data_IF_861881506681
#
_entry.id   IF_861881506681
#
_cell.length_a   1.000
_cell.length_b   1.000
_cell.length_c   1.000
_cell.angle_alpha   90.00
_cell.angle_beta   90.00
_cell.angle_gamma   90.00
#
_symmetry.space_group_name_H-M   'P 1'
#
loop_
_entity.id
_entity.type
_entity.pdbx_description
1 polymer ?
#
# COMPACT_ATOMS: atom_id res chain seq x y z
N UNK A 1 16.64 -3.27 -11.95
CA UNK A 1 17.36 -2.24 -10.98
C UNK A 1 16.85 -3.50 -9.92
N UNK A 2 15.95 -3.59 -9.39
CA UNK A 2 15.49 -5.24 -8.43
C UNK A 2 16.69 -6.31 -8.44
N UNK A 3 17.07 -6.64 -9.66
CA UNK A 3 17.73 -7.66 -10.03
C UNK A 3 19.77 -7.59 -9.91
N UNK A 4 19.67 -5.85 -9.61
CA UNK A 4 21.10 -5.35 -9.70
C UNK A 4 20.88 -5.00 -8.25
N UNK A 5 20.03 -4.91 -7.44
CA UNK A 5 20.30 -4.59 -5.95
C UNK A 5 20.36 -5.49 -4.77
N UNK A 6 19.34 -6.62 -5.22
CA UNK A 6 20.13 -7.84 -4.96
C UNK A 6 21.42 -8.72 -4.93
N UNK A 7 21.81 -8.83 -6.60
CA UNK A 7 22.84 -9.06 -6.78
C UNK A 7 24.29 -8.44 -5.98
N UNK A 8 23.67 -6.68 -5.54
CA UNK A 8 25.24 -6.03 -5.13
C UNK A 8 24.94 -6.16 -3.44
N UNK A 9 23.71 -6.69 -2.96
CA UNK A 9 23.64 -6.95 -1.61
C UNK A 9 23.06 -6.30 -0.69
N UNK A 10 22.61 -5.29 -1.17
CA UNK A 10 21.64 -3.97 -0.94
C UNK A 10 20.45 -4.29 -0.05
N UNK A 11 20.51 -3.77 1.42
CA UNK A 11 19.64 -4.02 2.26
C UNK A 11 18.37 -3.72 1.49
N UNK A 12 16.81 -4.08 1.64
CA UNK A 12 15.58 -3.81 1.13
C UNK A 12 14.65 -3.98 2.51
N UNK A 13 13.78 -2.77 2.70
CA UNK A 13 12.89 -3.12 3.57
C UNK A 13 11.64 -2.78 2.89
N UNK A 14 10.77 -3.71 3.17
CA UNK A 14 9.67 -3.61 3.09
C UNK A 14 8.31 -2.84 3.91
N UNK A 15 7.58 -1.75 3.78
CA UNK A 15 6.28 -0.75 4.31
C UNK A 15 5.41 -1.25 3.92
N UNK A 16 4.34 -1.93 4.44
CA UNK A 16 2.95 -2.09 4.70
C UNK A 16 2.44 -0.96 4.72
N UNK A 17 2.09 0.08 4.54
CA UNK A 17 1.14 1.77 4.72
C UNK A 17 -0.22 1.01 4.79
N UNK A 18 -0.67 -0.14 4.62
CA UNK A 18 -2.20 -0.54 4.10
C UNK A 18 -2.13 -1.90 5.71
N UNK A 19 -1.46 -2.17 5.79
CA UNK A 19 -1.38 -3.21 6.73
C UNK A 19 -2.59 -2.91 7.58
N UNK A 20 -4.04 -2.14 7.89
CA UNK A 20 -4.80 -1.36 8.29
C UNK A 20 -4.87 -1.34 9.58
N UNK A 21 -5.18 -2.78 10.12
CA UNK A 21 -5.09 -3.26 11.39
C UNK A 21 -4.01 -2.87 12.65
N UNK A 22 -2.61 -2.93 11.78
CA UNK A 22 -1.48 -2.29 12.47
C UNK A 22 -1.42 -0.83 12.70
N UNK A 23 -2.02 -0.59 10.92
CA UNK A 23 -1.63 1.38 10.67
C UNK A 23 -2.87 1.57 12.07
N UNK A 24 -4.26 1.31 11.84
CA UNK A 24 -5.09 1.42 12.86
C UNK A 24 -4.80 1.87 14.59
N UNK A 25 -3.82 0.47 14.75
CA UNK A 25 -3.39 0.43 15.68
C UNK A 25 -2.33 1.11 16.52
N UNK A 26 -1.44 1.42 15.58
CA UNK A 26 -0.18 2.50 15.45
C UNK A 26 -0.93 4.08 15.62
N UNK A 27 -1.90 4.45 15.01
CA UNK A 27 -2.30 5.62 15.38
C UNK A 27 -3.56 5.82 16.22
N UNK A 28 -4.19 4.71 16.52
CA UNK A 28 -5.48 4.95 17.36
C UNK A 28 -5.12 4.38 18.60
N UNK A 29 -3.92 3.86 18.74
CA UNK A 29 -3.60 3.87 20.24
C UNK A 29 -3.98 2.79 21.12
N UNK A 30 -3.95 1.70 20.31
CA UNK A 30 -4.95 0.41 21.17
C UNK A 30 -3.77 -0.31 21.80
N UNK A 31 -2.67 -0.41 21.90
CA UNK A 31 -1.95 -1.54 21.88
C UNK A 31 -0.37 -1.30 22.82
N UNK A 32 0.20 -0.20 22.53
CA UNK A 32 1.68 0.03 23.02
C UNK A 32 1.45 1.55 23.35
N UNK A 33 2.95 1.64 23.66
CA UNK A 33 3.32 2.82 24.28
C UNK A 33 3.35 4.26 22.97
N UNK A 34 3.36 3.92 21.91
CA UNK A 34 3.39 4.42 20.67
C UNK A 34 1.29 4.75 20.74
N UNK A 35 0.89 4.57 21.01
CA UNK A 35 -0.58 4.12 21.05
C UNK A 35 -1.56 5.00 21.60
N UNK A 36 -0.85 6.36 22.24
CA UNK A 36 -1.39 7.25 22.49
C UNK A 36 -1.93 8.27 22.04
N UNK A 37 -1.55 8.11 20.54
CA UNK A 37 -1.98 9.31 19.45
C UNK A 37 -3.15 9.37 19.29
N UNK A 38 -3.79 10.85 19.76
CA UNK A 38 -4.95 11.33 19.34
C UNK A 38 -5.10 11.65 17.91
N UNK A 39 -6.38 10.11 17.78
CA UNK A 39 -6.28 10.61 15.78
C UNK A 39 -6.76 11.47 15.15
N UNK A 40 -7.56 12.50 16.32
CA UNK A 40 -8.22 13.61 15.62
C UNK A 40 -7.05 15.01 15.74
N UNK A 41 -5.88 14.58 15.87
CA UNK A 41 -4.62 15.52 15.69
C UNK A 41 -3.24 14.48 15.07
N UNK A 42 -4.40 13.89 14.37
CA UNK A 42 -3.04 13.32 13.44
C UNK A 42 -2.23 14.31 12.39
N UNK A 43 -1.11 13.64 12.81
CA UNK A 43 -0.02 15.00 12.33
C UNK A 43 1.15 14.27 10.96
N UNK A 44 0.81 14.35 9.93
CA UNK A 44 1.66 14.45 8.93
C UNK A 44 3.23 13.85 9.21
N UNK A 45 3.77 15.07 9.99
CA UNK A 45 4.97 15.24 10.24
C UNK A 45 5.60 14.35 10.93
N UNK A 46 4.63 13.77 12.02
CA UNK A 46 4.72 12.51 13.09
C UNK A 46 4.54 11.25 12.09
N UNK A 47 4.06 11.27 11.66
CA UNK A 47 3.91 10.08 10.34
C UNK A 47 5.11 9.80 9.74
N UNK A 48 5.46 10.96 8.91
CA UNK A 48 6.58 11.01 8.54
C UNK A 48 8.28 10.58 9.02
N UNK A 49 8.22 10.87 10.11
CA UNK A 49 9.21 10.93 10.95
C UNK A 49 8.94 9.07 11.88
N UNK A 50 8.10 8.86 12.14
CA UNK A 50 7.69 7.60 12.67
C UNK A 50 8.54 6.30 11.39
N UNK A 51 7.81 7.13 9.89
CA UNK A 51 8.15 5.88 9.08
C UNK A 51 9.87 5.54 8.77
N UNK A 52 10.60 6.83 9.21
CA UNK A 52 11.79 7.27 8.73
C UNK A 52 12.85 6.96 9.80
N UNK A 53 11.97 6.75 11.14
CA UNK A 53 12.77 6.61 12.52
C UNK A 53 14.08 5.91 12.53
N UNK A 54 13.83 4.38 11.44
CA UNK A 54 15.02 4.12 11.36
C UNK A 54 16.10 4.07 9.94
N UNK A 55 15.31 4.90 8.96
CA UNK A 55 16.33 4.97 7.86
C UNK A 55 17.11 6.84 8.25
N UNK A 56 16.60 7.53 9.28
CA UNK A 56 16.98 8.37 9.72
C UNK A 56 17.90 8.26 10.92
N UNK A 57 17.77 6.89 11.39
CA UNK A 57 19.16 6.65 12.58
C UNK A 57 20.39 5.88 11.46
N UNK A 58 21.56 6.65 12.28
CA UNK A 58 22.72 6.42 11.47
C UNK A 58 23.38 5.38 11.72
N UNK A 59 22.91 4.18 12.51
CA UNK A 59 23.32 2.97 12.59
C UNK A 59 22.08 1.75 11.51
N UNK A 60 21.66 2.70 11.02
CA UNK A 60 21.06 1.73 9.74
C UNK A 60 20.89 2.30 8.18
N UNK A 61 21.60 1.80 7.16
CA UNK A 61 21.75 2.23 6.27
C UNK A 61 20.34 1.46 5.16
N UNK A 62 19.35 1.96 5.00
CA UNK A 62 18.28 1.82 3.82
C UNK A 62 18.82 2.34 2.54
N UNK A 63 18.62 1.27 1.84
CA UNK A 63 19.18 1.63 0.06
C UNK A 63 17.59 1.29 -0.65
N UNK A 64 16.53 1.06 -0.32
CA UNK A 64 15.20 0.71 -0.82
C UNK A 64 14.43 0.84 0.11
N UNK A 65 12.98 1.21 -0.40
CA UNK A 65 11.54 1.23 0.69
C UNK A 65 10.50 0.68 -0.33
N UNK A 66 9.79 -0.31 0.15
CA UNK A 66 8.73 -0.74 -0.60
C UNK A 66 7.57 -0.57 -0.78
N UNK A 67 6.93 0.41 -0.89
CA UNK A 67 5.52 0.85 -0.84
C UNK A 67 4.39 0.57 -1.82
N UNK A 68 3.08 0.17 -0.59
CA UNK A 68 2.23 -0.32 -0.68
C UNK A 68 0.88 0.20 -0.43
N UNK A 69 0.06 1.33 -1.56
CA UNK A 69 -0.59 1.90 -1.61
C UNK A 69 -2.33 1.64 -1.56
N UNK A 70 -2.06 0.44 -2.58
CA UNK A 70 -3.75 -0.10 -2.92
C UNK A 70 -3.74 -1.37 -2.62
N UNK A 71 -3.90 -1.61 -1.35
CA UNK A 71 -3.86 -3.41 -0.35
C UNK A 71 -5.72 -3.35 -0.70
N UNK A 72 -6.23 -4.80 -1.00
CA UNK A 72 -7.22 -5.10 -1.54
C UNK A 72 -8.02 -4.31 -2.46
N UNK A 73 -7.08 -3.89 -3.53
CA UNK A 73 -7.71 -3.03 -4.99
C UNK A 73 -8.70 -1.73 -4.73
N UNK A 74 -8.22 -1.31 -3.15
CA UNK A 74 -8.73 -0.26 -2.28
C UNK A 74 -7.46 1.01 -2.65
N UNK A 75 -7.56 2.36 -3.39
CA UNK A 75 -6.65 3.10 -3.29
C UNK A 75 -6.16 4.05 -1.79
N UNK A 76 -5.38 4.39 -1.40
CA UNK A 76 -5.37 5.39 -0.23
C UNK A 76 -4.93 7.02 -0.86
N UNK A 77 -5.20 7.10 -2.10
CA UNK A 77 -4.56 8.03 -3.07
C UNK A 77 -5.90 8.66 -3.89
N UNK A 78 -5.84 9.71 -4.73
CA UNK A 78 -6.90 9.78 -5.70
C UNK A 78 -6.80 8.83 -7.02
N UNK A 79 -7.70 7.42 -6.66
CA UNK A 79 -7.25 6.87 -8.21
C UNK A 79 -9.29 7.26 -9.26
N UNK A 80 -8.41 7.25 -10.37
CA UNK A 80 -9.75 7.27 -10.81
C UNK A 80 -10.37 5.69 -11.47
N UNK A 81 -9.87 5.01 -11.03
CA UNK A 81 -9.77 3.34 -11.21
C UNK A 81 -10.23 2.03 -10.00
N UNK A 82 -9.58 2.54 -8.89
CA UNK A 82 -9.85 2.14 -7.61
C UNK A 82 -10.85 2.66 -6.81
N UNK A 83 -11.63 1.91 -5.97
CA UNK A 83 -12.30 2.34 -5.04
C UNK A 83 -11.58 3.39 -3.57
N UNK A 84 -11.66 4.77 -3.60
CA UNK A 84 -11.11 4.85 -1.86
C UNK A 84 -10.94 3.80 -0.95
N UNK A 85 -10.02 3.90 0.02
CA UNK A 85 -9.58 2.78 1.05
C UNK A 85 -11.17 3.42 2.34
N UNK A 86 -12.00 2.78 2.96
CA UNK A 86 -12.40 2.98 3.68
C UNK A 86 -12.15 2.58 5.28
N UNK A 87 -10.86 3.94 5.18
CA UNK A 87 -10.23 4.37 6.46
C UNK A 87 -10.45 5.85 6.62
N UNK A 88 -10.85 6.37 7.62
CA UNK A 88 -11.20 7.65 7.97
C UNK A 88 -10.23 8.71 7.59
N UNK A 89 -8.62 8.29 8.45
CA UNK A 89 -7.69 9.41 7.96
C UNK A 89 -7.16 9.51 6.52
N UNK A 90 -7.50 8.50 5.51
CA UNK A 90 -7.16 8.65 4.17
C UNK A 90 -8.49 9.01 3.12
N UNK A 91 -8.85 8.91 3.87
CA UNK A 91 -10.52 10.00 3.62
C UNK A 91 -10.38 11.37 3.50
N UNK A 92 -9.84 11.95 4.84
CA UNK A 92 -9.82 13.24 5.02
C UNK A 92 -8.74 13.54 4.21
N UNK A 93 -7.38 12.97 3.73
CA UNK A 93 -6.42 13.35 3.17
C UNK A 93 -6.70 13.90 1.91
N UNK A 94 -7.48 13.25 1.09
CA UNK A 94 -8.28 12.71 -0.07
C UNK A 94 -8.91 14.17 -0.12
N UNK A 95 -9.75 14.06 0.95
CA UNK A 95 -10.55 15.17 0.82
C UNK A 95 -9.78 16.29 0.78
N UNK A 96 -8.93 17.28 1.94
CA UNK A 96 -8.14 18.25 2.13
C UNK A 96 -7.08 18.12 0.74
N UNK A 97 -7.32 17.63 -0.13
CA UNK A 97 -6.27 17.52 -1.45
C UNK A 97 -4.52 17.16 -0.75
N UNK A 98 -4.50 16.43 0.18
CA UNK A 98 -3.23 15.71 0.73
C UNK A 98 -3.04 14.38 -0.41
N UNK A 99 -1.46 14.60 -0.95
CA UNK A 99 -1.61 13.31 -1.69
C UNK A 99 -0.49 12.62 -0.84
N UNK A 100 -0.76 11.93 0.07
CA UNK A 100 0.15 10.56 1.06
C UNK A 100 1.15 9.92 0.76
N UNK A 101 0.90 9.46 -0.92
CA UNK A 101 2.11 8.70 -1.95
C UNK A 101 2.77 9.42 -2.14
N UNK A 102 2.22 11.05 -2.58
CA UNK A 102 3.65 11.72 -3.48
C UNK A 102 4.45 12.30 -2.29
N UNK A 103 3.86 12.47 -1.25
CA UNK A 103 4.73 12.98 0.01
C UNK A 103 5.68 12.01 0.57
N UNK A 104 4.90 10.48 0.60
CA UNK A 104 6.11 9.59 1.30
C UNK A 104 7.36 9.03 0.04
N UNK A 105 6.92 9.36 -1.00
CA UNK A 105 7.90 9.17 -2.40
C UNK A 105 8.68 10.29 -2.06
N UNK A 106 8.42 11.63 -1.83
CA UNK A 106 9.62 12.89 -1.83
C UNK A 106 10.11 12.41 -0.72
N UNK A 107 9.49 12.49 0.03
CA UNK A 107 10.41 12.10 1.81
C UNK A 107 10.86 10.79 1.94
N UNK A 108 11.10 9.46 0.61
CA UNK A 108 12.13 8.56 0.45
C UNK A 108 12.75 9.29 -0.76
N UNK A 109 12.92 10.16 -1.46
CA UNK A 109 13.90 10.22 -2.56
C UNK A 109 14.84 11.30 -1.55
N UNK A 110 14.38 12.47 -1.00
CA UNK A 110 15.35 13.61 -0.33
C UNK A 110 16.03 12.74 0.76
N UNK A 111 15.94 11.08 1.49
CA UNK A 111 17.00 10.38 2.13
C UNK A 111 17.86 9.96 1.14
N UNK A 112 17.74 9.87 -0.21
CA UNK A 112 18.53 9.10 -1.22
C UNK A 112 18.21 7.27 -1.68
N UNK A 113 17.06 7.26 -0.97
CA UNK A 113 16.60 6.01 -0.97
C UNK A 113 15.73 5.53 -2.24
N UNK A 114 15.59 4.42 -2.60
CA UNK A 114 15.21 4.20 -3.51
C UNK A 114 13.33 3.71 -3.39
N UNK A 115 12.43 4.25 -3.91
CA UNK A 115 10.99 3.94 -3.69
C UNK A 115 10.70 3.07 -4.83
N UNK A 116 10.03 2.52 -4.63
CA UNK A 116 9.53 1.00 -5.00
C UNK A 116 7.95 0.89 -5.13
N UNK A 117 6.85 0.44 -5.87
CA UNK A 117 5.93 0.49 -5.48
C UNK A 117 5.57 -1.27 -5.32
N UNK A 118 4.82 -1.74 -3.96
CA UNK A 118 4.42 -3.15 -3.79
C UNK A 118 3.13 -3.53 -4.12
N UNK A 119 2.99 -3.89 -5.60
CA UNK A 119 1.50 -4.12 -5.61
C UNK A 119 0.80 -5.84 -5.43
N UNK A 120 0.20 -5.79 -4.26
CA UNK A 120 -0.23 -7.32 -3.31
C UNK A 120 -1.30 -7.61 -4.68
N UNK A 121 -1.09 -8.30 -5.89
CA UNK A 121 -1.32 -9.23 -6.71
C UNK A 121 -2.78 -9.62 -6.16
N UNK A 122 -3.03 -10.45 -5.39
CA UNK A 122 -4.03 -11.37 -4.75
C UNK A 122 -4.72 -10.47 -3.23
N UNK A 123 -4.78 -9.26 -3.39
CA UNK A 123 -5.13 -8.73 -2.32
C UNK A 123 -7.16 -8.60 -1.88
N UNK A 124 -6.94 -8.35 -1.07
CA UNK A 124 -8.61 -8.90 -0.97
C UNK A 124 -8.78 -10.03 0.71
N UNK A 125 -7.53 -9.88 1.90
CA UNK A 125 -7.44 -11.02 2.71
C UNK A 125 -8.88 -10.34 3.70
N UNK A 126 -9.57 -11.25 4.03
CA UNK A 126 -10.73 -11.58 4.26
C UNK A 126 -11.77 -10.84 3.79
N UNK A 127 -11.94 -10.65 2.51
CA UNK A 127 -13.06 -9.46 2.10
C UNK A 127 -14.12 -10.62 1.89
N UNK A 128 -15.37 -9.83 2.59
CA UNK A 128 -16.54 -10.68 2.87
C UNK A 128 -16.96 -11.27 4.20
N UNK A 129 -15.54 -11.66 4.99
CA UNK A 129 -15.80 -11.93 6.09
C UNK A 129 -15.71 -11.51 7.70
N UNK A 130 -16.03 -9.92 7.43
CA UNK A 130 -15.68 -9.19 8.64
C UNK A 130 -14.58 -8.37 8.14
N UNK A 131 -14.01 -8.22 7.46
CA UNK A 131 -12.81 -7.80 7.20
C UNK A 131 -13.11 -6.77 6.12
N UNK A 132 -12.24 -6.31 4.42
CA UNK A 132 -12.56 -5.39 3.89
C UNK A 132 -13.84 -5.51 3.26
N UNK A 133 -14.87 -4.88 2.50
CA UNK A 133 -15.78 -4.51 1.86
C UNK A 133 -15.17 -4.91 0.32
N UNK A 134 -15.71 -6.40 0.27
CA UNK A 134 -15.60 -6.64 -1.38
C UNK A 134 -15.45 -5.78 -2.60
N UNK A 135 -15.01 -5.37 -3.76
CA UNK A 135 -14.94 -4.47 -4.10
C UNK A 135 -15.80 -4.40 -5.23
N UNK A 136 -16.51 -2.88 -5.60
CA UNK A 136 -17.61 -3.30 -7.06
C UNK A 136 -17.06 -3.85 -8.13
N UNK A 137 -15.93 -4.32 -8.77
CA UNK A 137 -15.20 -4.94 -9.93
C UNK A 137 -15.29 -6.70 -9.39
N UNK A 138 -15.01 -6.73 -8.56
CA UNK A 138 -15.20 -8.00 -8.10
C UNK A 138 -16.58 -8.39 -7.89
N UNK A 139 -17.62 -7.28 -7.23
CA UNK A 139 -18.87 -7.95 -7.29
C UNK A 139 -19.59 -8.06 -8.23
N UNK A 140 -19.27 -7.19 -9.48
CA UNK A 140 -19.94 -7.12 -10.89
C UNK A 140 -19.50 -8.27 -11.80
N UNK A 141 -18.17 -8.71 -11.62
CA UNK A 141 -17.60 -10.07 -12.20
C UNK A 141 -17.34 -10.76 -11.22
N UNK A 142 -18.08 -11.87 -11.11
CA UNK A 142 -18.14 -13.13 -9.90
C UNK A 142 -17.42 -14.39 -10.56
N UNK A 143 -17.37 -14.22 -11.62
CA UNK A 143 -16.75 -15.46 -13.38
C UNK A 143 -15.17 -15.10 -12.93
N UNK A 144 -14.80 -13.69 -12.81
CA UNK A 144 -13.04 -13.82 -13.14
C UNK A 144 -12.50 -13.91 -11.36
N UNK A 145 -13.14 -14.50 -10.66
CA UNK A 145 -12.71 -14.97 -9.26
C UNK A 145 -12.46 -16.92 -8.87
N UNK A 146 -11.32 -17.04 -8.01
CA UNK A 146 -11.71 -17.67 -7.10
C UNK A 146 -12.04 -17.66 -5.76
N UNK A 147 -12.42 -18.84 -5.34
CA UNK A 147 -12.77 -18.84 -4.07
C UNK A 147 -11.27 -19.53 -3.25
N UNK A 148 -10.61 -18.59 -2.57
CA UNK A 148 -9.58 -19.43 -1.80
C UNK A 148 -9.87 -19.92 -0.32
N UNK A 149 -9.03 -20.23 0.11
CA UNK A 149 -9.36 -20.75 1.67
C UNK A 149 -10.04 -19.86 2.58
N UNK A 150 -10.88 -20.33 3.06
CA UNK A 150 -11.35 -19.34 4.00
C UNK A 150 -12.58 -17.98 3.61
N UNK A 151 -13.13 -18.37 2.00
CA UNK A 151 -14.15 -17.91 1.53
C UNK A 151 -13.57 -15.95 0.31
N UNK A 152 -11.84 -16.11 0.32
CA UNK A 152 -11.47 -15.17 0.33
C UNK A 152 -11.55 -15.39 -1.47
N UNK A 153 -11.77 -14.05 -2.21
CA UNK A 153 -12.16 -13.91 -3.75
C UNK A 153 -11.40 -13.37 -3.82
N UNK A 154 -10.12 -14.35 -4.61
CA UNK A 154 -8.94 -14.12 -5.36
C UNK A 154 -9.48 -13.72 -6.50
N UNK A 155 -8.37 -13.00 -7.81
CA UNK A 155 -8.58 -12.74 -9.37
C UNK A 155 -7.66 -14.09 -9.42
N UNK A 156 -8.89 -14.33 -11.20
CA UNK A 156 -8.61 -15.57 -11.59
C UNK A 156 -7.26 -15.19 -12.64
N UNK A 157 -5.79 -15.01 -12.52
CA UNK A 157 -5.25 -14.15 -13.74
C UNK A 157 -5.04 -15.21 -15.01
N UNK A 158 -5.11 -16.30 -14.84
CA UNK A 158 -5.90 -17.14 -16.41
C UNK A 158 -6.97 -16.34 -17.48
N UNK A 159 -7.26 -15.70 -16.56
CA UNK A 159 -8.81 -14.89 -17.42
C UNK A 159 -7.94 -13.73 -17.99
N UNK A 160 -7.95 -13.23 -19.22
CA UNK A 160 -7.57 -12.10 -19.90
C UNK A 160 -7.91 -10.74 -19.39
N UNK A 161 -9.12 -10.26 -19.00
CA UNK A 161 -10.02 -9.10 -18.84
C UNK A 161 -9.36 -9.12 -17.08
N UNK A 162 -9.29 -10.34 -16.25
CA UNK A 162 -8.51 -9.80 -15.20
C UNK A 162 -6.99 -9.11 -15.17
N UNK A 163 -6.05 -10.03 -15.95
CA UNK A 163 -4.97 -9.69 -15.89
C UNK A 163 -4.70 -7.71 -16.92
N UNK A 164 -5.81 -7.56 -17.85
CA UNK A 164 -5.91 -6.20 -18.56
C UNK A 164 -6.30 -5.04 -17.24
N UNK A 165 -7.21 -5.70 -16.49
CA UNK A 165 -7.62 -4.88 -15.23
C UNK A 165 -6.64 -4.15 -14.47
N UNK A 166 -6.35 -5.65 -14.11
CA UNK A 166 -4.43 -5.18 -12.85
C UNK A 166 -3.75 -4.07 -14.14
N UNK A 167 -3.61 -4.63 -15.30
CA UNK A 167 -2.47 -3.89 -15.66
C UNK A 167 -2.55 -2.29 -15.94
N UNK A 168 -4.12 -2.06 -15.91
CA UNK A 168 -4.55 -1.27 -15.98
C UNK A 168 -4.48 0.26 -14.74
N UNK A 169 -4.57 -1.25 -13.62
CA UNK A 169 -4.52 -0.26 -11.90
C UNK A 169 -2.84 0.07 -11.73
N UNK A 170 -2.02 -0.70 -11.96
CA UNK A 170 -0.61 -1.02 -12.27
C UNK A 170 -0.28 0.53 -13.23
N UNK A 171 -0.54 0.62 -14.40
CA UNK A 171 -0.23 1.79 -15.24
C UNK A 171 -0.50 3.27 -14.32
N UNK A 172 -2.17 3.08 -13.68
CA UNK A 172 -2.15 4.74 -13.42
C UNK A 172 -1.44 4.98 -12.59
N UNK A 173 -0.93 3.89 -11.44
CA UNK A 173 0.07 4.26 -10.71
C UNK A 173 1.53 4.66 -11.10
N UNK A 174 1.89 4.12 -11.94
CA UNK A 174 3.31 5.02 -12.28
C UNK A 174 3.71 5.41 -12.91
N UNK A 175 2.03 5.94 -13.70
CA UNK A 175 2.05 7.15 -14.65
C UNK A 175 1.75 8.83 -13.99
N UNK A 176 1.47 8.67 -12.58
CA UNK A 176 1.06 8.87 -11.98
C UNK A 176 2.12 9.76 -10.40
N UNK A 177 2.93 8.55 -10.46
CA UNK A 177 4.42 8.75 -9.22
C UNK A 177 5.24 8.26 -9.73
N UNK A 178 6.36 9.09 -9.84
CA UNK A 178 8.18 8.40 -9.98
C UNK A 178 8.40 7.99 -8.93
N UNK A 179 8.23 6.12 -8.85
CA UNK A 179 8.77 5.11 -8.51
C UNK A 179 10.11 4.55 -9.12
N UNK A 180 10.88 4.33 -8.81
CA UNK A 180 12.05 3.49 -9.12
C UNK A 180 11.88 2.02 -9.62
N UNK A 181 11.27 1.36 -9.39
CA UNK A 181 10.79 0.23 -9.82
C UNK A 181 9.09 -0.34 -9.19
N UNK A 182 8.65 -1.67 -10.07
CA UNK A 182 7.71 -1.99 -9.36
C UNK A 182 7.37 -3.32 -8.95
N UNK A 183 7.13 -4.13 -7.95
CA UNK A 183 6.94 -5.17 -7.21
C UNK A 183 5.59 -6.07 -7.45
N UNK A 184 5.34 -7.18 -8.42
CA UNK A 184 4.36 -7.68 -8.50
C UNK A 184 4.06 -9.02 -7.22
N UNK A 185 3.86 -8.68 -6.17
CA UNK A 185 3.62 -9.38 -4.81
C UNK A 185 2.72 -10.36 -5.07
N UNK A 186 2.94 -11.71 -5.31
CA UNK A 186 2.25 -13.10 -4.94
C UNK A 186 2.55 -13.96 -4.17
N UNK A 187 3.16 -13.61 -2.54
CA UNK A 187 3.17 -13.77 -1.67
C UNK A 187 1.60 -14.68 -0.56
N UNK A 188 0.43 -14.35 -1.27
CA UNK A 188 -0.22 -14.88 -0.47
C UNK A 188 -1.23 -15.71 -1.80
#
# INVERSE_FOLDING_TARGET
>A
RLVKAIKSGKMVSGVDVLGAKAWMRLVEGNDRPVARYDSSKFDLDYLIRHFFEFADNNDVKIDSIWWNFSEGNQATYRSKRLPSIDIPVFQRWIKDDIDIVQILLDETHQRGIEAFYSHRMNGGDNEGNGGQAIIPMKESHPEWLFTGNGGSKIWNFAIKEVRQYILENLTEIVENYDYDGLELNFAR
#
